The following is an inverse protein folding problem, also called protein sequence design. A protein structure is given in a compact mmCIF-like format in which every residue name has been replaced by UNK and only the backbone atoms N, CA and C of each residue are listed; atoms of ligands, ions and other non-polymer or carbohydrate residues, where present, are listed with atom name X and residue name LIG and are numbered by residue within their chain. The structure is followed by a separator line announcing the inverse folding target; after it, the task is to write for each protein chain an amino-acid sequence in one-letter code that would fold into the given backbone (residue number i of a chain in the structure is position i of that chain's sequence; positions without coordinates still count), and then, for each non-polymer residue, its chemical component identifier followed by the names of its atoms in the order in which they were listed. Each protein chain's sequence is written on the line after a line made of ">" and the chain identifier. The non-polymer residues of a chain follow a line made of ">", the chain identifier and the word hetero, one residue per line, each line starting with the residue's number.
data_IF_569792533771
#
_entry.id   IF_569792533771
#
_cell.length_a   1.000
_cell.length_b   1.000
_cell.length_c   1.000
_cell.angle_alpha   90.00
_cell.angle_beta   90.00
_cell.angle_gamma   90.00
#
_symmetry.space_group_name_H-M   'P 1'
#
loop_
_entity.id
_entity.type
_entity.pdbx_description
1 polymer ?
#
# COMPACT_ATOMS: atom_id res chain seq x y z
N UNK A 1 -12.64 44.93 -29.33
CA UNK A 1 -11.21 45.81 -29.65
C UNK A 1 -10.69 45.08 -30.44
N UNK A 2 -9.94 43.80 -29.26
CA UNK A 2 -9.04 42.62 -29.67
C UNK A 2 -9.44 41.75 -31.41
N UNK A 3 -10.69 41.87 -31.42
CA UNK A 3 -11.20 41.42 -32.95
C UNK A 3 -10.96 41.91 -34.20
N UNK A 4 -11.15 43.71 -33.98
CA UNK A 4 -11.25 44.31 -34.64
C UNK A 4 -9.86 44.67 -35.10
N UNK A 5 -8.80 44.47 -33.83
CA UNK A 5 -7.48 44.63 -34.45
C UNK A 5 -7.01 43.41 -35.07
N UNK A 6 -7.28 42.39 -34.81
CA UNK A 6 -7.34 41.26 -35.66
C UNK A 6 -7.98 41.49 -36.84
N UNK A 7 -9.15 41.39 -37.41
CA UNK A 7 -9.68 42.11 -38.74
C UNK A 7 -8.74 42.93 -39.35
N UNK A 8 -7.87 43.88 -38.85
CA UNK A 8 -7.53 44.51 -39.72
C UNK A 8 -6.30 44.02 -40.06
N UNK A 9 -5.56 43.61 -39.31
CA UNK A 9 -4.13 43.17 -39.49
C UNK A 9 -4.30 41.60 -40.49
N UNK A 10 -5.56 40.96 -40.36
CA UNK A 10 -5.65 40.08 -41.13
C UNK A 10 -6.04 40.15 -42.74
N UNK A 11 -6.79 41.21 -42.82
CA UNK A 11 -7.08 42.21 -43.95
C UNK A 11 -6.34 42.78 -44.27
N UNK A 12 -5.19 43.14 -44.12
CA UNK A 12 -3.95 43.77 -44.64
C UNK A 12 -3.36 43.20 -45.95
N UNK A 13 -2.97 44.11 -46.57
CA UNK A 13 -2.19 43.72 -47.48
C UNK A 13 -0.51 43.42 -47.80
N UNK A 14 -0.23 44.18 -46.50
CA UNK A 14 1.44 43.97 -46.22
C UNK A 14 1.41 44.17 -44.87
N UNK A 15 2.17 42.81 -44.31
CA UNK A 15 2.72 42.72 -42.90
C UNK A 15 3.95 42.72 -42.72
N UNK A 16 4.50 43.52 -41.87
CA UNK A 16 6.39 42.86 -41.23
C UNK A 16 6.05 43.17 -39.84
N UNK A 17 7.04 42.62 -39.27
CA UNK A 17 7.23 43.23 -37.55
C UNK A 17 8.61 43.23 -37.60
N UNK A 18 9.20 44.20 -37.07
CA UNK A 18 10.63 44.97 -36.68
C UNK A 18 10.40 45.35 -35.48
N UNK A 19 11.36 45.13 -34.54
CA UNK A 19 12.00 46.08 -33.18
C UNK A 19 10.66 46.05 -32.31
N UNK A 20 9.76 44.73 -32.33
CA UNK A 20 8.93 44.52 -31.54
C UNK A 20 7.74 45.49 -32.02
N UNK A 21 7.53 46.03 -33.41
CA UNK A 21 6.66 46.60 -33.43
C UNK A 21 5.97 46.15 -34.98
N UNK A 22 4.73 45.64 -34.89
CA UNK A 22 4.03 45.13 -36.00
C UNK A 22 3.23 46.43 -37.08
N UNK A 23 3.85 46.30 -38.43
CA UNK A 23 3.92 47.03 -39.41
C UNK A 23 2.75 46.67 -40.30
N UNK A 24 1.12 47.07 -40.22
CA UNK A 24 0.65 47.03 -41.43
C UNK A 24 -0.58 47.70 -41.76
N UNK A 25 -0.40 47.85 -43.27
CA UNK A 25 -1.37 48.72 -44.27
C UNK A 25 -2.67 48.91 -43.57
N UNK A 26 -2.85 50.41 -43.79
CA UNK A 26 -4.92 50.17 -43.90
C UNK A 26 -5.39 51.04 -44.14
N UNK A 27 -6.66 50.83 -44.43
CA UNK A 27 -7.49 52.24 -44.84
C UNK A 27 -8.49 52.82 -44.03
N UNK A 28 -8.02 53.74 -43.62
CA UNK A 28 -8.60 54.05 -42.18
C UNK A 28 -10.15 54.31 -42.43
N UNK A 29 -11.04 53.34 -42.15
CA UNK A 29 -12.41 53.12 -41.81
C UNK A 29 -13.59 53.71 -40.79
N UNK A 30 -12.54 53.91 -39.64
CA UNK A 30 -13.35 54.76 -38.36
C UNK A 30 -12.52 55.27 -37.96
N UNK A 31 -12.28 56.64 -37.62
CA UNK A 31 -10.76 57.86 -37.50
C UNK A 31 -11.29 57.18 -35.82
N UNK A 32 -12.26 57.16 -34.84
CA UNK A 32 -12.61 57.25 -33.52
C UNK A 32 -12.13 56.14 -32.91
N UNK A 33 -12.10 55.00 -33.97
CA UNK A 33 -11.11 53.63 -33.95
C UNK A 33 -9.81 53.87 -33.61
N UNK A 34 -9.25 54.44 -34.56
CA UNK A 34 -8.50 54.84 -34.97
C UNK A 34 -7.43 55.86 -33.54
N UNK A 35 -8.24 57.04 -33.38
CA UNK A 35 -7.86 57.85 -31.83
C UNK A 35 -7.51 57.23 -30.81
N UNK A 36 -8.83 56.01 -30.59
CA UNK A 36 -8.78 55.27 -29.62
C UNK A 36 -7.10 54.13 -29.43
N UNK A 37 -7.03 53.62 -30.46
CA UNK A 37 -5.92 52.60 -30.71
C UNK A 37 -4.65 53.83 -29.69
N UNK A 38 -4.59 54.99 -30.57
CA UNK A 38 -3.44 56.05 -30.07
C UNK A 38 -3.22 56.11 -28.52
N UNK A 39 -4.66 56.79 -28.12
CA UNK A 39 -4.81 56.92 -26.89
C UNK A 39 -4.38 55.81 -25.82
N UNK A 40 -4.99 54.49 -26.31
CA UNK A 40 -4.56 53.19 -25.44
C UNK A 40 -3.40 52.92 -25.85
N UNK A 41 -2.54 53.79 -26.62
CA UNK A 41 -0.93 53.56 -26.62
C UNK A 41 -0.72 51.92 -27.22
N UNK A 42 -1.68 51.30 -27.85
CA UNK A 42 -1.23 50.71 -28.99
C UNK A 42 -1.03 50.64 -30.40
N UNK A 43 -1.12 51.68 -30.49
CA UNK A 43 -0.43 52.11 -31.72
C UNK A 43 0.73 53.11 -31.66
N UNK A 44 2.20 53.21 -32.07
CA UNK A 44 3.14 54.28 -32.24
C UNK A 44 3.25 55.61 -33.13
N UNK A 45 2.55 54.95 -33.97
CA UNK A 45 2.30 56.22 -34.85
C UNK A 45 2.46 57.60 -34.47
N UNK A 46 3.05 58.60 -35.51
CA UNK A 46 3.16 59.80 -35.14
C UNK A 46 2.04 60.37 -36.02
N UNK A 47 1.53 61.57 -35.44
CA UNK A 47 1.09 62.72 -36.45
C UNK A 47 -0.78 62.14 -36.72
N UNK A 48 -1.27 60.99 -35.93
CA UNK A 48 -2.20 60.61 -36.40
C UNK A 48 -3.53 61.56 -36.64
N UNK A 49 -3.62 62.93 -36.20
CA UNK A 49 -4.40 63.97 -36.03
C UNK A 49 -4.66 64.18 -37.81
N UNK A 50 -3.64 64.14 -38.43
CA UNK A 50 -3.48 64.62 -40.03
C UNK A 50 -3.96 63.95 -40.80
N UNK A 51 -4.87 61.96 -40.68
CA UNK A 51 -5.29 61.22 -41.52
C UNK A 51 -6.48 61.11 -41.37
N UNK A 52 -7.21 61.76 -42.21
CA UNK A 52 -8.79 61.47 -42.37
C UNK A 52 -9.83 59.96 -42.99
N UNK A 53 -11.13 59.81 -42.59
CA UNK A 53 -11.86 58.86 -43.09
C UNK A 53 -11.24 58.24 -44.66
N UNK A 54 -11.14 57.22 -45.05
CA UNK A 54 -10.47 57.11 -46.65
C UNK A 54 -8.98 57.10 -46.79
N UNK A 55 -8.18 57.49 -46.07
CA UNK A 55 -6.63 57.56 -46.55
C UNK A 55 -5.91 56.17 -45.99
N UNK A 56 -4.94 55.91 -46.83
CA UNK A 56 -4.21 54.80 -46.35
C UNK A 56 -2.76 54.98 -45.52
N UNK A 57 -3.11 53.94 -44.18
CA UNK A 57 -2.00 54.43 -43.20
C UNK A 57 -1.11 53.21 -42.87
N UNK A 58 0.13 53.31 -42.34
CA UNK A 58 0.79 51.97 -42.01
C UNK A 58 0.66 52.32 -40.39
N UNK A 59 0.18 51.09 -40.01
CA UNK A 59 -0.44 51.06 -38.60
C UNK A 59 0.93 49.99 -37.77
N UNK A 60 1.50 51.10 -36.63
CA UNK A 60 2.82 50.43 -35.67
C UNK A 60 2.29 50.24 -34.72
N UNK A 61 1.42 48.54 -34.68
CA UNK A 61 1.27 48.50 -33.49
C UNK A 61 2.50 48.01 -32.48
N UNK A 62 2.77 48.41 -31.31
CA UNK A 62 3.43 47.60 -30.25
C UNK A 62 2.92 46.44 -29.60
N UNK A 63 3.74 45.74 -29.93
CA UNK A 63 4.09 44.00 -30.22
C UNK A 63 3.43 43.71 -28.31
N UNK A 64 4.44 44.36 -27.15
CA UNK A 64 4.23 44.67 -25.81
C UNK A 64 2.71 44.60 -25.04
N UNK A 65 2.46 45.77 -25.88
CA UNK A 65 0.85 46.52 -25.45
C UNK A 65 0.10 45.87 -26.18
N UNK A 66 -0.09 45.24 -27.42
CA UNK A 66 -1.28 44.01 -28.20
C UNK A 66 -1.03 42.84 -27.04
N UNK A 67 -0.14 42.07 -26.61
CA UNK A 67 0.34 41.00 -25.65
C UNK A 67 -0.48 41.48 -24.40
N UNK A 68 -1.16 42.58 -23.97
CA UNK A 68 -1.72 42.71 -22.50
C UNK A 68 -3.08 43.08 -23.01
N UNK A 69 -3.59 42.77 -24.05
CA UNK A 69 -5.22 42.53 -24.75
C UNK A 69 -5.81 41.24 -25.59
N UNK A 70 -4.18 40.32 -24.98
CA UNK A 70 -4.17 38.87 -25.99
C UNK A 70 -3.77 38.82 -26.90
N UNK A 71 -3.47 39.70 -28.07
CA UNK A 71 -2.54 39.14 -29.05
C UNK A 71 -1.10 38.87 -28.76
N UNK A 72 -1.01 37.65 -29.17
CA UNK A 72 1.01 37.19 -29.05
C UNK A 72 1.13 36.92 -30.78
N UNK A 73 2.39 37.56 -30.74
CA UNK A 73 3.25 36.71 -32.14
C UNK A 73 3.37 35.45 -32.50
N UNK A 74 3.69 35.04 -31.43
CA UNK A 74 4.13 33.63 -31.17
C UNK A 74 3.64 32.52 -30.16
N UNK A 75 3.66 30.80 -30.07
CA UNK A 75 3.06 30.39 -29.22
C UNK A 75 4.01 30.32 -27.88
N UNK A 76 5.22 30.54 -27.80
CA UNK A 76 6.72 31.33 -27.08
C UNK A 76 5.83 32.28 -26.21
N UNK A 77 5.48 33.37 -27.18
CA UNK A 77 5.71 34.59 -26.30
C UNK A 77 4.50 34.24 -25.54
N UNK A 78 3.11 33.67 -26.31
CA UNK A 78 1.93 33.65 -25.31
C UNK A 78 2.46 32.66 -23.83
N UNK A 79 2.93 31.86 -23.87
CA UNK A 79 3.65 31.14 -22.66
C UNK A 79 3.98 31.78 -21.87
N UNK A 80 5.32 32.87 -22.30
CA UNK A 80 5.73 33.52 -21.07
C UNK A 80 5.17 34.15 -20.55
N UNK A 81 3.84 34.90 -20.67
CA UNK A 81 3.02 35.53 -19.88
C UNK A 81 1.77 34.33 -19.13
N UNK A 82 1.49 32.82 -19.62
CA UNK A 82 0.49 32.30 -18.95
C UNK A 82 1.22 31.02 -18.79
N UNK A 83 2.26 31.10 -18.02
CA UNK A 83 3.03 29.80 -18.12
C UNK A 83 2.23 28.80 -16.78
N UNK A 84 0.85 29.71 -16.06
CA UNK A 84 0.31 28.94 -14.78
C UNK A 84 -1.03 28.98 -14.78
N UNK A 85 -1.43 29.67 -15.65
CA UNK A 85 -2.78 30.09 -15.39
C UNK A 85 -3.73 30.14 -17.42
N UNK A 86 -4.43 29.39 -16.85
CA UNK A 86 -5.28 29.35 -17.93
C UNK A 86 -6.22 30.80 -18.40
N UNK A 87 -6.01 31.31 -19.71
CA UNK A 87 -6.69 32.56 -19.64
C UNK A 87 -8.13 32.70 -20.29
N UNK A 88 -8.70 33.82 -19.11
CA UNK A 88 -9.83 33.66 -19.64
C UNK A 88 -10.76 34.88 -20.73
N UNK A 89 -9.99 35.34 -21.32
CA UNK A 89 -10.03 36.30 -22.49
C UNK A 89 -9.98 35.72 -23.47
N UNK A 90 -10.11 36.15 -24.79
CA UNK A 90 -10.42 35.46 -26.38
C UNK A 90 -8.25 35.82 -26.16
N UNK A 91 -7.25 35.10 -27.07
CA UNK A 91 -6.31 35.00 -27.22
C UNK A 91 -6.41 34.70 -28.77
N UNK A 92 -5.41 35.86 -29.83
CA UNK A 92 -5.26 35.32 -30.98
C UNK A 92 -3.66 35.03 -31.10
N UNK A 93 -3.16 34.36 -32.02
CA UNK A 93 -2.41 33.42 -32.32
C UNK A 93 -1.79 34.20 -33.53
N UNK A 94 -0.48 34.95 -33.83
CA UNK A 94 -0.61 35.74 -35.08
C UNK A 94 0.19 34.67 -35.74
N UNK A 95 1.25 33.98 -35.93
CA UNK A 95 2.25 33.24 -36.30
C UNK A 95 1.21 31.77 -37.04
N UNK A 96 -0.09 31.41 -35.77
CA UNK A 96 -0.73 30.78 -36.99
C UNK A 96 -2.32 31.31 -37.80
N UNK A 97 -2.39 33.01 -37.72
CA UNK A 97 -3.69 33.51 -37.79
C UNK A 97 -4.88 33.22 -37.38
N UNK A 98 -4.47 33.00 -35.97
CA UNK A 98 -5.83 31.74 -35.52
C UNK A 98 -6.14 32.35 -34.08
N UNK A 99 -6.92 32.12 -33.48
CA UNK A 99 -7.40 32.20 -32.19
C UNK A 99 -7.01 30.55 -31.44
N UNK A 100 -6.87 30.94 -29.87
CA UNK A 100 -6.10 29.97 -29.43
C UNK A 100 -7.27 28.87 -29.42
N UNK A 101 -8.43 28.99 -29.41
CA UNK A 101 -9.93 28.13 -29.50
C UNK A 101 -9.60 27.53 -31.02
N UNK A 102 -9.07 27.62 -31.87
CA UNK A 102 -8.89 27.00 -33.03
C UNK A 102 -7.42 26.29 -33.35
N UNK A 103 -6.33 26.55 -32.23
CA UNK A 103 -5.56 25.38 -32.38
C UNK A 103 -5.43 24.81 -31.24
N UNK A 104 -6.51 23.97 -31.46
CA UNK A 104 -7.10 22.92 -30.50
C UNK A 104 -5.53 21.83 -30.20
N UNK A 105 -4.70 21.19 -30.64
CA UNK A 105 -3.86 20.42 -30.43
C UNK A 105 -2.71 21.33 -29.54
N UNK A 106 -2.36 22.36 -30.04
CA UNK A 106 -2.02 23.45 -28.63
C UNK A 106 -2.43 23.69 -27.42
N UNK A 107 -3.71 24.16 -27.88
CA UNK A 107 -4.77 24.30 -26.60
C UNK A 107 -4.83 23.38 -25.91
N UNK A 108 -5.08 22.15 -25.90
CA UNK A 108 -5.15 20.67 -25.07
C UNK A 108 -3.46 20.50 -24.54
N UNK A 109 -3.10 20.49 -25.31
CA UNK A 109 -1.52 20.20 -24.49
C UNK A 109 -0.97 21.09 -23.46
N UNK A 110 -1.54 22.96 -23.42
CA UNK A 110 -1.05 23.34 -22.65
C UNK A 110 -1.96 23.97 -21.46
N UNK A 111 -3.48 23.45 -21.89
CA UNK A 111 -4.16 23.13 -20.22
C UNK A 111 -4.01 21.85 -19.58
N UNK A 112 -3.68 20.91 -20.38
CA UNK A 112 -3.04 19.32 -19.55
C UNK A 112 -1.88 19.61 -18.61
N UNK A 113 -0.80 20.38 -19.39
CA UNK A 113 0.22 20.88 -18.31
C UNK A 113 0.09 21.51 -17.40
N UNK A 114 -1.11 22.85 -17.61
CA UNK A 114 -1.48 23.85 -16.29
C UNK A 114 -2.35 23.22 -15.71
N UNK A 115 -3.57 22.54 -15.98
CA UNK A 115 -3.85 21.20 -14.85
C UNK A 115 -3.12 20.19 -14.17
N UNK A 116 -2.15 19.80 -15.04
CA UNK A 116 -0.50 19.55 -13.90
C UNK A 116 0.18 19.78 -13.00
N UNK A 117 0.57 20.66 -13.74
CA UNK A 117 0.78 21.96 -12.01
C UNK A 117 -0.16 22.21 -11.34
N UNK A 118 -1.28 22.29 -11.70
CA UNK A 118 -2.31 22.72 -10.43
C UNK A 118 -2.72 21.73 -9.73
N UNK A 119 -2.46 20.77 -9.75
CA UNK A 119 -2.50 19.19 -9.16
C UNK A 119 -0.75 19.60 -8.42
N UNK A 120 -0.45 19.10 -9.38
CA UNK A 120 0.74 19.21 -8.55
C UNK A 120 1.02 20.09 -7.21
N UNK A 121 0.54 21.54 -7.59
CA UNK A 121 0.57 22.34 -6.46
C UNK A 121 -0.27 21.90 -5.29
N UNK A 122 -1.16 21.46 -5.58
CA UNK A 122 -2.00 20.84 -4.83
C UNK A 122 -1.65 20.34 -3.64
N UNK A 123 -1.09 18.76 -4.66
CA UNK A 123 -0.27 18.11 -2.98
C UNK A 123 0.65 18.25 -2.57
N UNK A 124 1.67 19.50 -2.83
CA UNK A 124 2.79 20.19 -2.63
C UNK A 124 2.63 20.18 -0.64
N UNK A 125 3.51 20.19 -0.52
CA UNK A 125 3.66 20.87 1.06
C UNK A 125 3.62 22.49 1.40
N UNK A 126 4.53 23.18 0.01
CA UNK A 126 4.51 24.45 -0.01
C UNK A 126 4.76 24.92 -1.74
N UNK A 127 4.46 25.96 -1.68
CA UNK A 127 4.28 26.40 -3.30
C UNK A 127 4.67 27.70 -2.87
N UNK A 128 5.62 28.29 -3.75
CA UNK A 128 6.16 29.84 -3.96
C UNK A 128 6.16 30.41 -5.49
N UNK A 129 6.16 31.26 -5.69
CA UNK A 129 7.03 31.85 -6.82
C UNK A 129 7.81 32.73 -6.15
N UNK A 130 9.18 32.96 -7.32
CA UNK A 130 10.39 33.34 -7.15
C UNK A 130 10.93 33.56 -8.61
N UNK A 131 11.30 34.89 -9.18
CA UNK A 131 11.93 35.35 -9.88
C UNK A 131 10.76 34.92 -11.44
N UNK A 132 9.85 34.50 -11.07
CA UNK A 132 8.82 34.30 -12.38
C UNK A 132 8.36 32.91 -12.44
N UNK A 133 9.29 32.08 -11.41
CA UNK A 133 8.98 30.83 -11.90
C UNK A 133 8.53 30.36 -9.98
N UNK A 134 7.27 29.64 -10.38
CA UNK A 134 6.39 28.81 -9.96
C UNK A 134 7.36 27.61 -8.96
N UNK A 135 7.59 27.19 -8.00
CA UNK A 135 8.17 26.39 -7.20
C UNK A 135 7.16 25.75 -6.12
N UNK A 136 7.66 24.23 -6.12
CA UNK A 136 6.71 23.26 -5.66
C UNK A 136 7.78 22.79 -4.42
N UNK A 137 7.59 22.55 -3.04
CA UNK A 137 8.02 21.68 -2.31
C UNK A 137 7.43 20.26 -2.59
N UNK A 138 7.71 19.02 -2.53
CA UNK A 138 6.83 17.97 -2.34
C UNK A 138 7.47 17.16 -1.50
N UNK A 139 7.38 17.01 -0.23
CA UNK A 139 7.60 16.34 1.17
C UNK A 139 7.01 14.44 1.08
N UNK A 140 7.88 13.68 1.10
CA UNK A 140 7.38 11.93 1.51
C UNK A 140 8.30 11.62 1.72
N UNK A 141 7.90 10.90 2.66
CA UNK A 141 8.82 10.26 3.58
C UNK A 141 10.04 11.18 4.71
N UNK A 142 11.26 10.72 4.80
CA UNK A 142 12.22 11.61 4.75
C UNK A 142 12.71 12.80 3.61
N UNK A 143 12.04 12.38 2.49
CA UNK A 143 12.93 12.99 1.60
C UNK A 143 12.19 14.10 0.74
N UNK A 144 12.83 15.35 0.37
CA UNK A 144 12.03 16.32 -0.25
C UNK A 144 12.66 16.75 -0.98
N UNK A 145 11.38 17.02 -2.20
CA UNK A 145 12.13 17.38 -3.37
C UNK A 145 11.46 18.66 -4.06
N UNK A 146 12.34 19.15 -4.39
CA UNK A 146 12.67 21.23 -4.78
C UNK A 146 12.09 20.72 -6.26
N UNK A 147 11.13 21.30 -6.85
CA UNK A 147 10.92 21.02 -8.08
C UNK A 147 10.37 22.34 -8.95
N UNK A 148 11.03 23.15 -9.35
CA UNK A 148 10.98 23.94 -10.25
C UNK A 148 9.66 23.47 -11.40
N UNK A 149 8.29 24.33 -11.30
CA UNK A 149 7.80 24.06 -12.43
C UNK A 149 7.86 24.74 -13.73
N UNK A 150 8.89 24.63 -14.52
CA UNK A 150 9.66 25.22 -15.54
C UNK A 150 9.50 24.45 -16.61
N UNK A 151 9.11 24.95 -17.77
CA UNK A 151 8.61 24.32 -18.69
C UNK A 151 8.48 25.14 -20.21
N UNK A 152 8.94 24.76 -21.27
CA UNK A 152 9.18 24.82 -22.79
C UNK A 152 7.96 25.25 -23.54
N UNK A 153 8.05 25.71 -24.60
CA UNK A 153 6.92 25.91 -26.08
C UNK A 153 7.55 23.88 -26.65
N UNK A 154 8.82 23.56 -26.25
CA UNK A 154 9.13 22.54 -26.77
C UNK A 154 8.84 21.27 -25.96
N UNK A 155 8.78 21.72 -24.90
CA UNK A 155 8.20 20.48 -24.10
C UNK A 155 6.97 20.28 -24.53
N UNK A 156 5.93 21.09 -24.74
CA UNK A 156 4.44 20.99 -24.98
C UNK A 156 4.10 20.01 -26.84
N UNK A 157 5.26 20.99 -27.36
CA UNK A 157 5.68 19.71 -28.96
C UNK A 157 5.89 18.80 -28.83
N UNK A 158 6.63 18.20 -27.66
CA UNK A 158 6.85 16.91 -27.65
C UNK A 158 5.98 15.92 -27.25
N UNK A 159 4.63 16.59 -26.93
CA UNK A 159 3.16 15.71 -26.61
C UNK A 159 2.92 15.31 -27.78
N UNK A 160 3.48 13.71 -27.89
CA UNK A 160 2.37 12.77 -28.41
C UNK A 160 1.00 12.55 -28.21
N UNK A 161 0.12 12.26 -28.53
CA UNK A 161 -1.50 11.33 -28.08
C UNK A 161 -1.61 10.49 -27.09
N UNK A 162 -0.02 9.54 -26.54
CA UNK A 162 0.12 8.89 -25.89
C UNK A 162 0.27 9.14 -24.72
N UNK A 163 1.14 9.94 -24.76
CA UNK A 163 1.76 10.19 -23.42
C UNK A 163 0.61 12.08 -22.31
N UNK A 164 -0.06 12.42 -23.72
CA UNK A 164 -0.80 13.38 -23.33
C UNK A 164 -2.19 12.63 -22.11
N UNK A 165 -2.16 11.12 -22.66
CA UNK A 165 -3.10 10.50 -22.44
C UNK A 165 -2.60 9.95 -21.05
N UNK A 166 -1.79 9.73 -20.92
CA UNK A 166 -1.19 9.24 -19.71
C UNK A 166 -0.58 10.23 -18.40
N UNK A 167 -0.64 11.40 -18.94
CA UNK A 167 -0.66 12.77 -18.26
C UNK A 167 -2.07 13.08 -17.67
N UNK A 168 -3.21 12.93 -18.65
CA UNK A 168 -4.43 13.26 -18.17
C UNK A 168 -5.03 12.34 -17.05
N UNK A 169 -4.56 10.80 -17.25
CA UNK A 169 -4.79 9.83 -16.00
C UNK A 169 -3.96 10.11 -14.98
N UNK A 170 -3.14 10.42 -14.91
CA UNK A 170 -2.30 10.69 -13.53
C UNK A 170 -3.05 12.24 -12.81
N UNK A 171 -3.24 13.34 -14.16
CA UNK A 171 -3.96 14.22 -13.07
C UNK A 171 -4.74 13.86 -12.52
N UNK A 172 -5.99 13.31 -13.18
CA UNK A 172 -7.30 12.38 -13.08
C UNK A 172 -7.00 11.68 -10.95
N UNK A 173 -6.31 10.62 -11.47
CA UNK A 173 -5.23 9.89 -10.17
C UNK A 173 -4.74 10.89 -9.21
N UNK A 174 -4.54 12.06 -9.31
CA UNK A 174 -4.29 12.77 -8.13
C UNK A 174 -5.80 13.54 -7.25
N UNK A 175 -6.69 13.81 -8.58
CA UNK A 175 -7.83 14.74 -8.11
C UNK A 175 -8.56 13.54 -7.11
N UNK A 176 -8.78 12.49 -7.38
CA UNK A 176 -9.63 11.36 -6.66
C UNK A 176 -9.12 10.75 -5.85
N UNK A 177 -9.88 10.56 -4.71
CA UNK A 177 -9.32 9.42 -3.03
C UNK A 177 -9.76 8.02 -3.16
N UNK A 178 -10.56 7.83 -4.31
CA UNK A 178 -11.05 6.58 -4.67
C UNK A 178 -9.52 5.74 -4.59
N UNK A 179 -8.42 5.75 -5.40
CA UNK A 179 -7.56 5.58 -5.03
C UNK A 179 -6.03 6.01 -4.48
N UNK A 180 -6.16 6.06 -3.27
CA UNK A 180 -5.67 6.68 -2.19
C UNK A 180 -4.08 6.01 -2.11
N UNK A 181 -3.53 4.74 -2.12
CA UNK A 181 -2.55 3.65 -1.94
C UNK A 181 -1.86 4.00 -3.66
N UNK A 182 -2.64 3.69 -4.93
CA UNK A 182 -1.81 3.88 -5.93
C UNK A 182 -1.33 5.31 -5.95
N UNK A 183 -2.03 6.38 -5.40
CA UNK A 183 -1.98 7.49 -5.93
C UNK A 183 -0.13 7.94 -5.07
N UNK A 184 -0.81 7.67 -3.63
CA UNK A 184 0.62 7.67 -2.57
C UNK A 184 1.93 6.84 -3.95
N UNK A 185 1.71 5.71 -3.95
CA UNK A 185 2.72 5.48 -4.63
C UNK A 185 3.70 5.85 -5.78
N UNK A 186 2.50 6.38 -6.54
CA UNK A 186 2.95 7.23 -7.84
C UNK A 186 3.34 8.09 -7.12
N UNK A 187 3.27 9.33 -6.22
CA UNK A 187 4.06 10.41 -5.69
C UNK A 187 5.00 10.04 -5.11
N UNK A 188 5.66 8.92 -4.35
CA UNK A 188 6.49 8.35 -3.90
C UNK A 188 7.80 8.33 -4.84
N UNK A 189 7.39 7.84 -5.89
CA UNK A 189 8.19 7.58 -7.06
C UNK A 189 8.47 8.36 -7.58
N UNK A 190 7.61 9.44 -7.81
CA UNK A 190 7.73 10.16 -8.76
C UNK A 190 8.84 11.70 -8.29
N UNK A 191 8.63 11.53 -6.71
CA UNK A 191 10.38 12.05 -6.10
C UNK A 191 11.17 11.53 -6.38
N UNK A 192 11.15 10.24 -6.15
CA UNK A 192 12.59 9.05 -6.22
C UNK A 192 13.29 9.53 -7.74
N UNK A 193 12.05 9.30 -8.25
CA UNK A 193 12.40 9.67 -9.96
C UNK A 193 13.05 11.03 -10.36
N UNK A 194 12.33 11.89 -9.79
CA UNK A 194 13.28 13.29 -9.99
C UNK A 194 14.23 14.48 -9.33
N UNK A 195 14.44 13.27 -8.33
CA UNK A 195 15.64 13.68 -7.70
C UNK A 195 17.48 13.47 -7.63
N UNK A 196 17.58 12.90 -8.75
CA UNK A 196 18.73 12.24 -9.47
C UNK A 196 19.20 13.10 -10.58
N UNK A 197 17.87 14.31 -11.02
CA UNK A 197 17.73 14.97 -12.09
C UNK A 197 18.17 16.61 -11.59
N UNK A 198 18.94 17.13 -12.60
CA UNK A 198 19.24 18.62 -12.05
C UNK A 198 18.06 19.80 -11.79
N UNK A 199 18.32 20.17 -10.77
CA UNK A 199 16.75 20.94 -10.05
C UNK A 199 16.11 21.50 -11.46
N UNK A 200 16.78 22.64 -11.97
CA UNK A 200 15.77 23.35 -12.89
C UNK A 200 15.19 22.82 -14.32
N UNK A 201 15.75 21.31 -14.42
CA UNK A 201 15.11 20.84 -15.67
C UNK A 201 14.23 19.97 -15.43
N UNK A 202 13.85 19.58 -13.77
CA UNK A 202 13.27 18.65 -13.31
C UNK A 202 11.58 18.43 -13.96
N UNK A 203 11.19 19.58 -13.77
CA UNK A 203 9.48 19.91 -14.21
C UNK A 203 9.52 19.43 -16.35
N UNK A 204 10.51 20.09 -16.84
CA UNK A 204 10.68 19.79 -18.30
C UNK A 204 10.78 18.34 -18.53
N UNK A 205 12.32 17.57 -17.91
CA UNK A 205 12.31 16.11 -18.17
C UNK A 205 10.99 15.45 -17.76
N UNK A 206 10.70 15.66 -16.88
CA UNK A 206 9.26 14.78 -16.12
C UNK A 206 8.69 15.00 -17.33
N UNK A 207 8.33 16.07 -18.16
CA UNK A 207 6.92 16.15 -19.87
C UNK A 207 7.56 15.02 -20.63
N UNK A 208 9.01 15.50 -20.80
CA UNK A 208 9.48 14.85 -21.76
C UNK A 208 9.82 13.30 -21.75
N UNK A 209 9.26 12.85 -20.34
CA UNK A 209 9.98 11.69 -20.28
C UNK A 209 8.94 10.80 -19.22
N UNK A 210 7.26 11.39 -19.43
CA UNK A 210 6.25 11.10 -18.64
C UNK A 210 6.03 9.15 -19.08
N UNK A 211 5.83 9.03 -20.17
CA UNK A 211 6.09 7.74 -19.85
C UNK A 211 7.36 6.81 -19.39
N UNK A 212 7.63 7.14 -19.66
CA UNK A 212 9.08 5.94 -18.64
C UNK A 212 8.35 6.45 -17.30
N UNK A 213 8.15 7.49 -16.80
CA UNK A 213 7.72 7.75 -15.54
C UNK A 213 6.81 6.91 -14.89
N UNK A 214 5.68 6.63 -15.82
CA UNK A 214 4.42 5.99 -15.65
C UNK A 214 3.98 4.67 -15.92
N UNK A 215 5.40 4.15 -16.70
CA UNK A 215 5.49 2.68 -16.75
C UNK A 215 6.39 2.17 -15.68
N UNK A 216 6.90 2.69 -14.70
CA UNK A 216 7.76 2.50 -13.93
C UNK A 216 7.03 2.96 -12.42
N UNK A 217 6.37 4.21 -12.22
CA UNK A 217 5.32 3.90 -11.30
C UNK A 217 4.51 2.64 -11.13
N UNK A 218 3.70 2.47 -12.28
CA UNK A 218 2.83 1.23 -12.55
C UNK A 218 3.62 0.27 -12.14
N UNK A 219 4.74 -0.35 -12.31
CA UNK A 219 5.48 -1.40 -11.74
C UNK A 219 5.81 -1.42 -10.18
N UNK A 220 6.24 -0.01 -9.97
CA UNK A 220 6.52 0.04 -8.23
C UNK A 220 4.70 -0.31 -7.67
N UNK A 221 4.07 0.28 -8.25
CA UNK A 221 2.39 0.13 -7.83
C UNK A 221 2.00 -1.58 -7.27
N UNK A 222 2.43 -2.15 -9.24
CA UNK A 222 2.25 -3.61 -9.03
C UNK A 222 3.16 -4.34 -7.98
N UNK A 223 4.55 -3.92 -7.71
CA UNK A 223 5.24 -4.47 -6.38
C UNK A 223 5.10 -4.07 -5.49
N UNK A 224 4.06 -3.18 -4.94
CA UNK A 224 3.90 -2.95 -3.49
C UNK A 224 2.50 -3.86 -3.57
N UNK A 225 1.55 -3.59 -4.74
CA UNK A 225 0.53 -4.34 -4.25
C UNK A 225 0.61 -6.40 -3.65
N UNK A 226 2.25 -6.76 -5.14
CA UNK A 226 2.53 -7.87 -4.83
C UNK A 226 3.17 -8.51 -2.82
N UNK A 227 3.80 -7.44 -2.48
CA UNK A 227 4.07 -7.58 -1.36
C UNK A 227 3.50 -7.01 -0.06
N UNK A 228 2.11 -6.27 -0.25
CA UNK A 228 0.83 -6.33 0.51
C UNK A 228 0.44 -7.58 0.93
N UNK A 229 -0.25 -8.36 -0.44
CA UNK A 229 -0.76 -9.31 -0.55
C UNK A 229 -0.09 -10.93 0.22
N UNK A 230 1.61 -10.52 0.23
CA UNK A 230 2.25 -11.36 0.94
C UNK A 230 2.19 -10.83 2.00
N UNK A 231 2.80 -10.06 2.93
CA UNK A 231 2.49 -9.80 4.17
C UNK A 231 1.09 -9.90 4.63
N UNK A 232 -0.11 -9.71 4.32
CA UNK A 232 -1.87 -10.42 4.37
C UNK A 232 -1.31 -11.68 4.65
N UNK A 233 -1.12 -12.52 3.72
CA UNK A 233 -1.03 -13.92 3.71
C UNK A 233 -0.35 -14.34 4.76
N UNK A 234 1.17 -14.25 4.94
CA UNK A 234 1.82 -13.94 6.23
C UNK A 234 1.51 -14.35 7.30
N UNK A 235 1.17 -12.88 7.99
CA UNK A 235 0.43 -12.50 8.74
C UNK A 235 -1.14 -13.57 9.01
N UNK A 236 -2.24 -13.78 8.21
CA UNK A 236 -3.30 -15.09 8.10
C UNK A 236 -2.39 -16.21 8.77
N UNK A 237 -1.27 -17.01 8.10
CA UNK A 237 -0.60 -18.26 8.92
C UNK A 237 -0.31 -18.13 9.77
N UNK A 238 0.70 -17.07 10.27
CA UNK A 238 0.93 -16.94 11.46
C UNK A 238 0.25 -16.59 12.82
N UNK A 239 -1.00 -16.37 12.31
CA UNK A 239 -2.53 -15.73 13.19
C UNK A 239 -3.02 -17.58 13.53
N UNK A 240 -2.71 -18.02 11.91
CA UNK A 240 -3.53 -19.32 12.64
C UNK A 240 -2.96 -20.36 12.95
N UNK A 241 -1.04 -20.29 12.39
CA UNK A 241 -0.45 -21.21 13.29
C UNK A 241 -0.16 -21.12 14.82
N UNK A 242 -0.69 -20.09 15.52
CA UNK A 242 -0.54 -19.47 16.85
C UNK A 242 -2.09 -20.18 17.34
N UNK A 243 -3.05 -20.00 16.76
CA UNK A 243 -4.43 -20.32 17.13
C UNK A 243 -4.34 -21.95 17.55
N UNK A 244 -3.53 -22.39 16.27
CA UNK A 244 -3.79 -24.22 16.71
C UNK A 244 -2.67 -24.46 17.39
N UNK A 245 -1.81 -23.87 17.79
CA UNK A 245 -0.68 -23.85 18.65
C UNK A 245 -1.36 -23.91 19.98
N UNK A 246 -1.99 -22.81 20.39
CA UNK A 246 -3.13 -22.56 21.66
C UNK A 246 -3.74 -23.36 21.69
N UNK A 247 -4.82 -24.40 20.81
CA UNK A 247 -5.61 -25.02 21.16
C UNK A 247 -4.91 -26.16 21.51
N UNK A 248 -3.88 -26.60 20.71
CA UNK A 248 -3.05 -27.91 21.83
C UNK A 248 -2.27 -28.30 22.69
N UNK A 249 -1.85 -26.73 23.63
CA UNK A 249 -1.74 -26.53 25.08
C UNK A 249 -3.17 -26.25 25.63
N UNK A 250 -3.85 -26.07 25.10
CA UNK A 250 -5.49 -26.54 25.80
C UNK A 250 -6.04 -27.39 26.38
N UNK A 251 -5.77 -28.71 25.53
CA UNK A 251 -6.05 -29.79 25.39
C UNK A 251 -5.11 -29.98 26.61
N UNK A 252 -4.02 -30.24 26.86
CA UNK A 252 -3.30 -30.38 27.81
C UNK A 252 -3.13 -29.90 29.43
N UNK A 253 -3.64 -28.30 28.76
CA UNK A 253 -3.63 -27.45 30.21
C UNK A 253 -4.95 -28.22 30.87
N UNK A 254 -5.96 -28.55 30.49
CA UNK A 254 -7.34 -28.88 30.90
C UNK A 254 -6.97 -30.49 31.56
N UNK A 255 -5.77 -31.59 31.15
CA UNK A 255 -5.42 -32.57 31.69
C UNK A 255 -4.59 -32.51 32.83
N UNK A 256 -4.01 -31.28 33.10
CA UNK A 256 -3.10 -31.19 34.40
C UNK A 256 -3.43 -31.27 35.99
N UNK A 257 -5.08 -31.29 35.87
CA UNK A 257 -5.06 -31.19 37.26
C UNK A 257 -5.75 -32.65 37.76
N UNK A 258 -6.17 -32.93 36.41
CA UNK A 258 -5.96 -34.60 36.59
C UNK A 258 -5.08 -35.15 36.76
N UNK A 259 -4.06 -35.06 35.98
CA UNK A 259 -2.91 -35.96 36.00
C UNK A 259 -2.23 -36.17 37.65
N UNK A 260 -2.52 -34.89 38.90
CA UNK A 260 -2.19 -34.76 40.33
C UNK A 260 -2.82 -36.00 41.06
N UNK A 261 -4.22 -35.92 40.27
CA UNK A 261 -5.18 -37.63 40.53
C UNK A 261 -4.21 -38.59 40.66
N UNK A 262 -3.48 -39.15 39.30
CA UNK A 262 -3.12 -40.36 39.20
C UNK A 262 -2.10 -40.59 40.51
N UNK A 263 -1.11 -40.12 41.57
CA UNK A 263 -0.24 -39.96 42.39
C UNK A 263 -1.36 -40.35 43.78
N UNK A 264 -1.91 -39.17 43.39
CA UNK A 264 -2.46 -39.61 45.01
C UNK A 264 -3.26 -40.53 45.09
N UNK A 265 -4.04 -41.04 43.89
CA UNK A 265 -4.70 -42.24 44.41
C UNK A 265 -3.97 -43.21 44.50
N UNK A 266 -3.11 -43.61 44.15
CA UNK A 266 -1.61 -44.47 44.17
C UNK A 266 -1.44 -44.36 45.42
N UNK A 267 -1.08 -43.16 46.49
CA UNK A 267 -0.89 -42.97 47.47
C UNK A 267 -1.79 -43.59 48.28
N UNK A 268 -3.23 -42.62 48.07
CA UNK A 268 -4.03 -42.97 48.74
C UNK A 268 -4.64 -45.04 49.06
N UNK A 269 -4.35 -45.51 48.23
CA UNK A 269 -4.51 -46.43 47.70
C UNK A 269 -3.56 -47.42 48.73
N UNK A 270 -2.18 -47.17 48.77
CA UNK A 270 -0.97 -47.99 49.55
C UNK A 270 -1.07 -47.21 50.87
N UNK A 271 -1.50 -46.35 51.47
CA UNK A 271 -1.54 -45.56 52.58
C UNK A 271 -2.98 -46.27 53.72
N UNK A 272 -3.94 -47.16 52.55
CA UNK A 272 -4.93 -47.65 53.63
C UNK A 272 -5.07 -48.94 53.41
N UNK A 273 -4.10 -49.68 53.16
CA UNK A 273 -4.26 -50.94 52.88
C UNK A 273 -4.21 -51.35 54.42
N UNK A 274 -4.68 -52.95 54.56
CA UNK A 274 -4.80 -53.14 56.02
C UNK A 274 -3.28 -53.97 55.86
N UNK A 275 -2.65 -53.93 56.51
CA UNK A 275 -1.35 -54.54 56.46
C UNK A 275 -1.56 -55.92 57.51
N UNK A 276 -2.33 -55.70 58.15
CA UNK A 276 -2.43 -56.81 59.90
C UNK A 276 -3.17 -57.93 58.91
N UNK A 277 -4.22 -57.47 58.48
CA UNK A 277 -4.75 -58.78 57.47
C UNK A 277 -5.07 -58.48 55.99
N UNK A 278 -4.03 -58.92 55.50
CA UNK A 278 -3.64 -58.93 53.64
C UNK A 278 -4.61 -59.45 52.92
N UNK A 279 -5.41 -60.58 53.14
CA UNK A 279 -6.39 -61.11 52.71
C UNK A 279 -8.38 -60.44 52.92
N UNK A 280 -7.95 -59.31 53.54
CA UNK A 280 -9.24 -58.58 53.79
C UNK A 280 -10.21 -58.24 52.46
N UNK A 281 -11.24 -58.54 52.81
CA UNK A 281 -12.28 -58.15 51.63
C UNK A 281 -12.05 -55.96 51.60
N UNK A 282 -11.45 -55.40 52.34
CA UNK A 282 -11.20 -54.31 52.07
C UNK A 282 -9.90 -53.89 51.23
N UNK A 283 -9.05 -54.64 51.26
CA UNK A 283 -7.84 -54.73 50.61
C UNK A 283 -8.46 -55.14 48.91
N UNK A 284 -9.21 -55.99 48.29
CA UNK A 284 -9.42 -56.37 46.94
C UNK A 284 -10.23 -55.09 46.82
N UNK A 285 -11.45 -54.70 47.57
CA UNK A 285 -12.32 -53.53 47.54
C UNK A 285 -11.25 -51.94 46.83
N UNK A 286 -9.92 -52.14 47.82
CA UNK A 286 -9.39 -51.22 47.67
C UNK A 286 -9.01 -50.94 46.06
N UNK A 287 -8.18 -52.00 45.24
CA UNK A 287 -7.58 -52.32 44.33
C UNK A 287 -8.52 -52.10 43.40
N UNK A 288 -9.82 -52.67 43.50
CA UNK A 288 -11.23 -52.50 42.59
C UNK A 288 -11.04 -51.13 42.25
N UNK A 289 -11.67 -50.33 43.58
CA UNK A 289 -11.56 -49.33 43.25
C UNK A 289 -10.52 -48.33 42.01
N UNK A 290 -9.06 -48.79 42.60
CA UNK A 290 -8.32 -48.34 42.09
C UNK A 290 -8.47 -48.46 40.13
N UNK A 291 -8.16 -49.28 39.85
CA UNK A 291 -8.89 -49.99 38.74
C UNK A 291 -9.78 -48.98 38.05
N UNK A 292 -10.96 -48.82 38.78
CA UNK A 292 -12.44 -48.79 38.21
C UNK A 292 -11.75 -46.85 38.25
N UNK A 293 -11.48 -46.53 38.77
CA UNK A 293 -10.71 -45.21 38.74
C UNK A 293 -9.51 -45.10 37.23
N UNK A 294 -8.89 -46.04 37.20
CA UNK A 294 -7.81 -45.83 35.78
C UNK A 294 -9.13 -45.77 34.62
N UNK A 295 -9.78 -46.66 34.53
CA UNK A 295 -11.07 -46.86 33.44
C UNK A 295 -11.60 -45.25 33.32
N UNK A 296 -11.70 -44.78 34.12
CA UNK A 296 -12.42 -43.31 34.14
C UNK A 296 -11.53 -42.61 33.53
N UNK A 297 -10.38 -42.37 34.67
CA UNK A 297 -9.30 -41.56 33.66
C UNK A 297 -8.51 -41.96 32.11
N UNK A 298 -8.43 -43.41 31.96
CA UNK A 298 -8.06 -43.86 30.42
C UNK A 298 -9.14 -42.82 29.38
N UNK A 299 -10.88 -43.05 29.54
CA UNK A 299 -11.97 -42.56 28.89
C UNK A 299 -11.48 -41.01 28.75
N UNK A 300 -11.05 -40.24 29.93
CA UNK A 300 -10.59 -38.86 29.60
C UNK A 300 -9.10 -38.76 28.61
N UNK A 301 -8.19 -39.79 28.87
CA UNK A 301 -7.14 -39.69 28.24
C UNK A 301 -7.42 -39.97 26.92
N UNK A 302 -8.42 -41.11 26.25
CA UNK A 302 -8.93 -40.86 25.05
C UNK A 302 -9.69 -39.58 24.71
N UNK A 303 -10.30 -39.19 25.27
CA UNK A 303 -10.73 -38.23 24.40
C UNK A 303 -9.53 -36.70 24.51
N UNK A 304 -8.66 -36.87 24.78
CA UNK A 304 -7.80 -35.69 24.61
C UNK A 304 -7.00 -35.79 23.46
N UNK A 305 -6.69 -37.42 23.19
CA UNK A 305 -5.89 -38.07 21.90
C UNK A 305 -7.09 -38.03 20.51
N UNK A 306 -8.36 -37.85 21.38
CA UNK A 306 -9.35 -37.53 19.79
C UNK A 306 -9.27 -36.26 19.44
N UNK A 307 -9.15 -35.18 20.93
CA UNK A 307 -9.14 -34.17 20.39
C UNK A 307 -8.14 -33.75 19.64
N UNK A 308 -6.60 -34.27 20.46
CA UNK A 308 -5.37 -33.79 18.97
C UNK A 308 -5.65 -34.25 17.90
N UNK A 309 -6.27 -35.28 17.88
CA UNK A 309 -6.39 -36.28 15.77
C UNK A 309 -7.25 -34.96 15.09
N UNK A 310 -8.17 -34.43 16.20
CA UNK A 310 -9.32 -33.41 15.29
C UNK A 310 -8.38 -32.36 14.80
N UNK A 311 -7.39 -31.61 15.74
CA UNK A 311 -7.08 -30.51 15.38
C UNK A 311 -5.62 -30.90 14.32
N UNK A 312 -5.48 -31.84 14.53
CA UNK A 312 -4.26 -32.38 13.39
C UNK A 312 -4.66 -32.57 12.28
N UNK A 313 -6.02 -32.59 11.93
CA UNK A 313 -6.70 -32.91 10.81
C UNK A 313 -7.54 -31.64 10.18
N UNK A 314 -7.50 -30.77 11.19
CA UNK A 314 -7.61 -29.41 10.83
C UNK A 314 -6.63 -28.67 9.85
N UNK A 315 -5.65 -28.98 10.82
CA UNK A 315 -4.20 -28.71 10.62
C UNK A 315 -3.89 -28.75 9.10
N UNK A 316 -3.58 -30.20 8.81
CA UNK A 316 -3.91 -30.57 7.44
C UNK A 316 -4.40 -30.09 6.14
N UNK A 317 -5.80 -29.95 7.11
CA UNK A 317 -6.58 -29.65 6.02
C UNK A 317 -6.82 -27.98 5.52
N UNK A 318 -6.34 -27.40 6.48
CA UNK A 318 -6.27 -25.91 6.17
C UNK A 318 -4.68 -26.06 5.76
N UNK A 319 -3.35 -26.96 5.94
CA UNK A 319 -2.48 -26.99 4.77
C UNK A 319 -2.90 -27.21 3.46
N UNK A 320 -3.60 -27.89 3.12
CA UNK A 320 -4.29 -28.42 2.12
C UNK A 320 -4.71 -27.06 0.79
N UNK A 321 -5.37 -26.24 1.71
CA UNK A 321 -6.07 -25.00 1.07
C UNK A 321 -5.04 -23.98 0.18
N UNK A 322 -3.28 -24.52 0.12
CA UNK A 322 -2.81 -23.29 -0.26
C UNK A 322 -2.01 -23.97 -1.30
N UNK A 323 -1.56 -23.19 -2.30
CA UNK A 323 -0.95 -24.00 -3.22
C UNK A 323 0.47 -24.16 -2.87
N UNK A 324 0.94 -25.22 -4.27
CA UNK A 324 2.50 -25.65 -4.02
C UNK A 324 3.51 -24.97 -3.61
N UNK A 325 3.40 -23.66 -4.40
CA UNK A 325 4.51 -22.73 -4.80
C UNK A 325 4.50 -21.45 -3.30
N UNK A 326 4.02 -22.01 -1.92
CA UNK A 326 3.56 -21.69 -1.08
C UNK A 326 4.42 -22.02 0.33
N UNK A 327 4.82 -22.98 -0.19
CA UNK A 327 5.44 -24.41 0.90
C UNK A 327 5.97 -24.12 1.79
N UNK A 328 7.32 -22.92 1.47
CA UNK A 328 7.87 -22.43 2.58
C UNK A 328 8.04 -21.64 3.17
N UNK A 329 6.29 -20.59 3.18
CA UNK A 329 5.88 -19.75 4.32
C UNK A 329 5.17 -20.72 5.29
N UNK A 330 4.13 -21.73 4.71
CA UNK A 330 3.40 -22.84 5.34
C UNK A 330 4.45 -23.73 6.79
N UNK A 331 5.69 -23.95 5.73
CA UNK A 331 6.31 -24.78 6.44
C UNK A 331 7.47 -24.00 7.72
N UNK A 332 7.69 -22.74 7.86
CA UNK A 332 8.00 -22.02 8.48
C UNK A 332 7.33 -21.56 9.71
N UNK A 333 5.75 -21.07 9.69
CA UNK A 333 4.64 -20.63 10.27
C UNK A 333 4.63 -21.95 11.44
N UNK A 334 3.99 -22.86 10.84
CA UNK A 334 3.70 -24.57 11.13
C UNK A 334 4.66 -25.30 11.85
N UNK A 335 5.61 -25.27 11.57
CA UNK A 335 7.12 -25.69 12.44
C UNK A 335 6.99 -25.89 13.70
N UNK A 336 6.57 -24.67 14.25
CA UNK A 336 6.28 -24.27 16.10
C UNK A 336 4.69 -25.75 16.23
N UNK A 337 3.96 -25.58 15.66
CA UNK A 337 2.96 -26.14 15.56
C UNK A 337 3.23 -28.11 15.32
N UNK A 338 3.77 -28.15 14.52
CA UNK A 338 3.77 -29.71 14.38
C UNK A 338 4.80 -30.03 15.63
N UNK A 339 6.10 -29.27 16.43
CA UNK A 339 6.73 -29.92 17.28
C UNK A 339 5.87 -29.84 18.75
N UNK A 340 5.10 -29.16 18.66
CA UNK A 340 4.17 -29.01 19.62
C UNK A 340 2.87 -29.96 19.57
N UNK A 341 2.52 -30.69 18.57
CA UNK A 341 1.92 -31.39 18.31
C UNK A 341 2.56 -32.93 18.82
N UNK A 342 3.73 -33.10 18.36
CA UNK A 342 4.31 -34.42 18.86
C UNK A 342 4.88 -34.25 20.37
N UNK A 343 5.39 -32.91 20.79
CA UNK A 343 5.53 -33.03 21.89
C UNK A 343 4.03 -33.59 22.98
N UNK A 344 3.06 -33.36 22.92
CA UNK A 344 1.79 -33.23 23.65
C UNK A 344 1.18 -34.84 23.25
N UNK A 345 1.44 -35.37 22.31
CA UNK A 345 1.35 -36.67 21.87
C UNK A 345 2.28 -37.87 22.38
N UNK A 346 3.54 -37.24 23.12
CA UNK A 346 4.61 -38.20 23.70
C UNK A 346 3.61 -37.67 25.36
N UNK A 347 3.82 -36.51 25.23
CA UNK A 347 3.27 -36.58 27.17
C UNK A 347 2.05 -37.21 27.42
N UNK A 348 1.11 -37.59 25.97
CA UNK A 348 0.03 -38.50 26.86
C UNK A 348 0.10 -39.83 26.94
N UNK A 349 1.06 -40.15 25.85
CA UNK A 349 1.75 -41.68 25.94
C UNK A 349 2.21 -41.57 27.43
N UNK A 350 2.90 -41.17 27.73
CA UNK A 350 3.79 -40.64 28.95
C UNK A 350 2.66 -40.74 30.42
N UNK A 351 1.46 -39.98 30.51
CA UNK A 351 0.16 -40.40 31.34
C UNK A 351 -0.45 -41.34 31.45
N UNK A 352 -0.63 -41.89 30.57
CA UNK A 352 -1.25 -43.65 29.85
C UNK A 352 -0.29 -45.04 30.43
N UNK A 353 1.15 -44.28 30.52
CA UNK A 353 1.97 -45.07 31.17
C UNK A 353 1.92 -45.38 32.71
N UNK A 354 1.99 -44.41 33.15
CA UNK A 354 2.37 -44.31 34.79
C UNK A 354 0.44 -44.67 35.31
N UNK A 355 -0.56 -44.24 34.71
CA UNK A 355 -1.73 -44.54 35.44
C UNK A 355 -2.04 -46.38 34.89
N UNK A 356 -1.69 -47.14 34.48
CA UNK A 356 -1.48 -48.48 34.07
C UNK A 356 -0.15 -48.98 35.29
N UNK A 357 0.59 -48.42 35.62
CA UNK A 357 1.98 -48.91 36.28
C UNK A 357 1.25 -48.78 37.42
N UNK A 358 0.23 -47.85 37.79
CA UNK A 358 -0.47 -47.54 39.96
C UNK A 358 -1.15 -49.23 40.30
N UNK A 359 -2.06 -49.24 39.23
CA UNK A 359 -2.41 -50.91 39.90
C UNK A 359 -1.68 -51.81 39.76
N UNK A 360 -0.35 -51.65 38.80
CA UNK A 360 0.25 -53.20 39.09
C UNK A 360 1.12 -52.71 39.99
N UNK A 361 1.78 -51.45 40.45
CA UNK A 361 2.29 -51.47 41.98
C UNK A 361 1.48 -51.93 42.84
N UNK A 362 0.21 -51.44 42.93
CA UNK A 362 -0.56 -52.16 44.57
C UNK A 362 -0.77 -53.23 44.15
N UNK A 363 -1.01 -54.07 43.43
CA UNK A 363 -1.23 -55.11 43.84
C UNK A 363 -0.01 -56.23 43.64
N UNK A 364 1.10 -55.63 42.98
CA UNK A 364 2.41 -56.30 43.25
C UNK A 364 2.83 -55.86 45.13
N UNK A 365 2.57 -55.14 45.75
CA UNK A 365 2.71 -54.87 47.15
C UNK A 365 1.96 -55.90 47.71
N UNK A 366 0.13 -55.97 47.42
CA UNK A 366 -0.26 -57.09 48.08
C UNK A 366 0.20 -58.28 47.94
N UNK A 367 0.62 -58.82 46.54
CA UNK A 367 1.44 -60.03 46.81
C UNK A 367 2.71 -60.44 47.27
N UNK A 368 3.58 -59.53 47.39
CA UNK A 368 4.62 -58.97 48.06
C UNK A 368 4.37 -59.38 49.34
N UNK A 369 3.48 -58.59 50.15
CA UNK A 369 2.99 -59.17 51.65
C UNK A 369 2.78 -60.21 52.05
N UNK A 370 1.95 -60.82 50.93
CA UNK A 370 1.20 -62.05 51.24
C UNK A 370 2.19 -63.72 51.10
N UNK A 371 3.19 -62.95 50.36
CA UNK A 371 4.34 -63.83 50.48
C UNK A 371 5.12 -63.88 51.95
N UNK A 372 5.65 -63.05 52.17
CA UNK A 372 6.25 -62.32 53.11
C UNK A 372 5.32 -62.64 54.57
N UNK A 373 3.70 -63.18 54.72
CA UNK A 373 3.02 -63.40 55.88
C UNK A 373 3.05 -65.19 56.05
N UNK A 374 2.87 -65.71 54.22
CA UNK A 374 3.51 -67.04 54.00
C UNK A 374 4.75 -67.74 54.93
N UNK A 375 5.43 -66.92 54.44
CA UNK A 375 6.57 -67.10 54.84
C UNK A 375 7.25 -67.02 56.09
N UNK A 376 6.53 -66.58 57.22
CA UNK A 376 6.23 -65.95 59.04
C UNK A 376 5.42 -67.48 59.30
N UNK A 377 4.27 -67.55 58.44
CA UNK A 377 3.85 -69.06 58.69
C UNK A 377 4.46 -70.25 59.10
N UNK A 378 5.10 -70.34 58.23
CA UNK A 378 5.96 -71.62 57.85
C UNK A 378 7.32 -71.82 58.63
N UNK A 379 7.61 -70.76 59.27
CA UNK A 379 9.19 -70.83 60.06
C UNK A 379 8.46 -70.51 61.34
N UNK A 380 7.18 -70.04 61.93
CA UNK A 380 6.43 -70.11 63.08
C UNK A 380 6.18 -72.16 63.19
N UNK A 381 5.61 -72.77 62.48
CA UNK A 381 5.04 -74.25 62.07
C UNK A 381 6.66 -74.93 62.51
N UNK A 382 7.79 -74.43 61.75
CA UNK A 382 8.94 -75.42 61.87
C UNK A 382 8.84 -75.04 62.79
N UNK A 383 9.27 -73.68 63.93
CA UNK A 383 9.97 -74.18 65.47
C UNK A 383 8.98 -74.52 66.41
N UNK A 384 7.77 -74.34 65.94
CA UNK A 384 6.62 -75.61 66.76
C UNK A 384 7.23 -77.03 66.47
N UNK A 385 7.56 -77.54 65.80
CA UNK A 385 8.31 -79.06 65.28
C UNK A 385 8.75 -79.63 65.89
N UNK A 386 9.89 -78.30 66.23
CA UNK A 386 11.02 -78.96 66.50
C UNK A 386 11.18 -78.93 68.21
N UNK A 387 10.19 -78.58 69.03
CA UNK A 387 10.03 -78.59 70.59
C UNK A 387 9.26 -79.91 70.73
#
# INVERSE_FOLDING_TARGET
>A
MLNQIVDIINTSSSKSIEDNVLFCQNVIDDKSFLDTLFESGLIENSDIDDYSVGDSITLEFSLPRLSSIGFFETRESFLRKNYYNIPSDEIYLFERSSYLSDDLPFQQNYFLIVNLISEISNFSKHTYEDAEVLNAIILREEISLFLPLKYSYEDLESLNVDVANRIEQFVSLLQTNAFADKKNVYLNFLVEYLIPKEENIRFSYLIQNFYDYDDKAESSYNYYLRNFSYNKMKVELDSKALEFNQKLQSVINDSQTKLIAIPTALVFTLSTLDYENINSVKNYLLIIGLIIFCIFIQIFINNQKSSIGFISDNIIQYKSTFEQNKIVELEKSFSKVEKEKIKQSDRILLMQFFLWLSPIIAIATVLFLNTYKLMEIITEIYFKIKI
#
